data_IF_010102290497
#
_entry.id   IF_010102290497
#
_cell.length_a   1.000
_cell.length_b   1.000
_cell.length_c   1.000
_cell.angle_alpha   90.00
_cell.angle_beta   90.00
_cell.angle_gamma   90.00
#
_symmetry.space_group_name_H-M   'P 1'
#
loop_
_entity.id
_entity.type
_entity.pdbx_description
1 polymer ?
#
# COMPACT_ATOMS: atom_id res chain seq x y z
N UNK A 1 -19.82 6.07 -12.88
CA UNK A 1 -18.33 7.58 -12.69
C UNK A 1 -19.09 9.02 -12.55
N UNK A 2 -20.16 9.45 -13.34
CA UNK A 2 -20.82 10.79 -13.03
C UNK A 2 -21.54 10.93 -11.97
N UNK A 3 -22.26 10.12 -11.64
CA UNK A 3 -23.66 10.00 -10.54
C UNK A 3 -22.58 10.52 -9.25
N UNK A 4 -21.46 9.15 -9.00
CA UNK A 4 -20.71 9.35 -7.48
C UNK A 4 -20.16 10.81 -7.56
N UNK A 5 -19.41 10.99 -8.69
CA UNK A 5 -18.54 12.78 -9.01
C UNK A 5 -19.58 13.94 -8.53
N UNK A 6 -20.87 13.92 -8.90
CA UNK A 6 -22.16 15.04 -8.76
C UNK A 6 -21.71 15.11 -7.04
N UNK A 7 -22.27 13.18 -6.99
CA UNK A 7 -22.93 13.35 -4.95
C UNK A 7 -21.46 13.74 -4.65
N UNK A 8 -20.54 13.88 -4.52
CA UNK A 8 -18.91 14.03 -3.81
C UNK A 8 -18.89 15.66 -4.10
N UNK A 9 -18.80 16.20 -5.17
CA UNK A 9 -18.87 17.55 -4.80
C UNK A 9 -20.09 18.12 -4.66
N UNK A 10 -21.55 17.72 -4.17
CA UNK A 10 -22.76 18.26 -3.70
C UNK A 10 -21.99 18.17 -1.97
N UNK A 11 -21.81 17.00 -1.87
CA UNK A 11 -21.05 17.01 -0.24
C UNK A 11 -20.28 17.59 0.37
N UNK A 12 -18.89 18.28 -0.70
CA UNK A 12 -18.06 18.98 -0.76
C UNK A 12 -18.51 20.51 -0.41
N UNK A 13 -19.52 20.97 -1.76
CA UNK A 13 -20.31 22.20 -1.50
C UNK A 13 -21.08 22.68 -0.49
N UNK A 14 -21.41 21.31 -0.02
CA UNK A 14 -22.31 21.52 1.46
C UNK A 14 -21.85 21.83 2.66
N UNK A 15 -20.97 20.83 2.62
CA UNK A 15 -20.05 21.45 3.49
C UNK A 15 -18.95 22.91 3.91
N UNK A 16 -18.48 23.25 3.06
CA UNK A 16 -18.31 24.42 2.31
C UNK A 16 -19.10 25.76 2.87
N UNK A 17 -20.72 25.50 2.04
CA UNK A 17 -21.41 26.61 2.69
C UNK A 17 -21.53 26.46 4.32
N UNK A 18 -22.02 24.82 4.79
CA UNK A 18 -22.22 25.36 6.52
C UNK A 18 -21.16 25.46 6.94
N UNK A 19 -19.86 25.62 6.82
CA UNK A 19 -18.84 25.40 7.54
C UNK A 19 -17.62 26.65 6.55
N UNK A 20 -17.63 27.72 5.97
CA UNK A 20 -16.93 28.13 4.92
C UNK A 20 -15.33 28.20 5.62
N UNK A 21 -15.03 28.29 6.51
CA UNK A 21 -14.08 28.59 7.38
C UNK A 21 -13.29 27.32 7.97
N UNK A 22 -13.87 26.21 8.36
CA UNK A 22 -13.17 24.84 8.18
C UNK A 22 -13.81 23.92 7.77
N UNK A 23 -14.58 23.89 6.92
CA UNK A 23 -15.27 22.67 5.57
C UNK A 23 -13.57 21.66 5.01
N UNK A 24 -12.48 22.28 5.62
CA UNK A 24 -11.16 21.59 4.87
C UNK A 24 -10.78 20.69 6.55
N UNK A 25 -11.97 20.87 7.78
CA UNK A 25 -11.63 19.68 8.57
C UNK A 25 -12.40 18.98 8.98
N UNK A 26 -13.60 19.85 8.58
CA UNK A 26 -14.91 18.26 8.57
C UNK A 26 -14.63 17.57 7.26
N UNK A 27 -14.11 18.27 6.18
CA UNK A 27 -14.27 17.32 4.82
C UNK A 27 -13.17 16.07 5.36
N UNK A 28 -11.90 16.67 6.10
CA UNK A 28 -10.75 15.57 6.63
C UNK A 28 -11.13 14.76 7.82
N UNK A 29 -12.15 15.15 8.66
CA UNK A 29 -12.67 14.25 9.75
C UNK A 29 -13.41 13.21 9.08
N UNK A 30 -14.67 13.51 8.68
CA UNK A 30 -15.33 12.62 7.72
C UNK A 30 -14.65 11.67 6.63
N UNK A 31 -13.34 11.74 5.98
CA UNK A 31 -13.10 11.04 5.32
C UNK A 31 -12.25 9.80 5.70
N UNK A 32 -12.31 9.89 7.32
CA UNK A 32 -11.50 9.19 7.97
C UNK A 32 -12.16 7.77 8.13
N UNK A 33 -13.59 7.88 8.85
CA UNK A 33 -14.68 6.59 9.10
C UNK A 33 -14.28 6.15 7.24
N UNK A 34 -14.70 7.11 6.68
CA UNK A 34 -14.87 6.14 5.14
C UNK A 34 -13.33 5.21 5.03
N UNK A 35 -12.27 5.66 4.97
CA UNK A 35 -10.79 5.29 4.53
C UNK A 35 -11.37 4.28 5.76
N UNK A 36 -11.32 4.39 6.55
CA UNK A 36 -11.00 2.89 7.86
C UNK A 36 -12.48 2.05 7.14
N UNK A 37 -13.87 1.94 6.59
CA UNK A 37 -14.43 1.08 6.03
C UNK A 37 -13.76 0.55 4.85
N UNK A 38 -13.38 1.51 4.23
CA UNK A 38 -12.99 0.59 2.76
C UNK A 38 -11.75 -0.31 3.22
N UNK A 39 -10.61 -0.06 3.90
CA UNK A 39 -9.46 -0.69 4.30
C UNK A 39 -10.32 -2.22 4.70
N UNK A 40 -11.27 -2.24 5.73
CA UNK A 40 -11.74 -3.42 6.72
C UNK A 40 -12.45 -4.06 5.90
N UNK A 41 -13.55 -3.42 4.69
CA UNK A 41 -14.78 -4.41 4.29
C UNK A 41 -13.74 -4.80 2.82
N UNK A 42 -12.48 -4.14 2.15
CA UNK A 42 -12.17 -4.84 0.88
C UNK A 42 -11.50 -6.27 1.03
N UNK A 43 -10.84 -6.80 2.48
CA UNK A 43 -10.77 -8.13 2.56
C UNK A 43 -11.72 -8.78 2.90
N UNK A 44 -13.37 -8.64 3.19
CA UNK A 44 -13.80 -9.41 4.38
C UNK A 44 -15.18 -9.36 3.08
N UNK A 45 -15.15 -8.69 2.91
CA UNK A 45 -16.48 -8.11 1.63
C UNK A 45 -16.73 -8.16 -0.12
N UNK A 46 -15.02 -6.99 -0.18
CA UNK A 46 -15.47 -7.14 -1.14
C UNK A 46 -14.84 -8.14 -2.14
N UNK A 47 -13.53 -8.73 -1.92
CA UNK A 47 -12.51 -10.02 -2.14
C UNK A 47 -13.66 -10.76 -2.70
N UNK A 48 -13.94 -11.28 -1.33
CA UNK A 48 -15.16 -12.64 -1.70
C UNK A 48 -16.47 -12.58 -2.72
N UNK A 49 -16.54 -11.00 -2.99
CA UNK A 49 -17.64 -10.71 -4.52
C UNK A 49 -16.72 -11.02 -5.51
N UNK A 50 -15.38 -11.11 -5.56
CA UNK A 50 -14.74 -11.21 -6.83
C UNK A 50 -14.12 -12.37 -6.91
N UNK A 51 -13.22 -12.77 -5.93
CA UNK A 51 -12.58 -14.23 -5.82
C UNK A 51 -13.27 -15.47 -5.11
N UNK A 52 -12.87 -16.13 -5.63
CA UNK A 52 -12.72 -17.75 -4.56
C UNK A 52 -11.71 -17.87 -3.83
N UNK A 53 -11.68 -18.72 -2.90
CA UNK A 53 -10.85 -18.87 -1.82
C UNK A 53 -10.91 -20.31 -1.33
N UNK A 54 -9.76 -21.21 -1.69
CA UNK A 54 -9.17 -22.42 -1.16
C UNK A 54 -8.81 -22.56 0.16
N UNK A 55 -8.78 -23.66 1.12
CA UNK A 55 -7.95 -23.74 1.97
C UNK A 55 -6.79 -24.05 1.62
N UNK A 56 -5.37 -23.43 2.05
CA UNK A 56 -4.19 -23.46 1.44
C UNK A 56 -3.71 -25.15 1.71
N UNK A 57 -4.16 -25.92 3.02
CA UNK A 57 -3.83 -26.94 3.72
C UNK A 57 -4.39 -28.15 2.43
N UNK A 58 -5.38 -27.64 1.86
CA UNK A 58 -6.22 -28.88 0.88
C UNK A 58 -5.41 -28.43 -1.04
N UNK A 59 -5.02 -27.31 -0.78
CA UNK A 59 -4.39 -27.22 -2.10
C UNK A 59 -2.73 -27.24 -2.19
N UNK A 60 -2.23 -27.16 -1.12
CA UNK A 60 -0.72 -27.01 -1.11
C UNK A 60 -0.23 -26.86 0.16
N UNK A 61 -0.41 -29.00 0.24
CA UNK A 61 0.00 -29.11 1.90
C UNK A 61 1.31 -28.34 2.15
N UNK A 62 3.13 -28.70 1.61
CA UNK A 62 4.06 -28.96 2.01
C UNK A 62 4.15 -27.23 1.75
N UNK A 63 3.70 -26.37 1.14
CA UNK A 63 3.36 -24.74 1.07
C UNK A 63 3.14 -24.23 2.23
N UNK A 64 1.91 -25.46 2.88
CA UNK A 64 1.73 -24.62 4.64
C UNK A 64 2.82 -25.04 5.39
N UNK A 65 3.00 -26.29 5.15
CA UNK A 65 4.22 -26.25 6.17
C UNK A 65 5.42 -25.57 6.38
N UNK A 66 5.93 -25.23 5.44
CA UNK A 66 6.87 -24.53 5.13
C UNK A 66 6.50 -23.17 5.62
N UNK A 67 5.55 -22.65 5.62
CA UNK A 67 4.91 -21.17 5.56
C UNK A 67 4.64 -21.20 7.32
N UNK A 68 4.06 -22.41 7.79
CA UNK A 68 3.89 -22.28 9.29
C UNK A 68 5.50 -22.06 10.11
N UNK A 69 6.32 -22.14 9.62
CA UNK A 69 8.00 -22.05 10.19
C UNK A 69 8.26 -20.60 10.40
N UNK A 70 7.80 -19.94 8.76
CA UNK A 70 7.89 -18.61 8.42
C UNK A 70 6.77 -17.91 9.41
N UNK A 71 5.95 -18.21 9.85
CA UNK A 71 5.10 -17.40 10.80
C UNK A 71 5.29 -17.78 12.23
N UNK A 72 5.90 -19.29 12.54
CA UNK A 72 6.55 -19.31 14.27
C UNK A 72 7.76 -18.10 14.36
N UNK A 73 8.51 -18.24 13.18
CA UNK A 73 9.57 -17.53 13.81
C UNK A 73 9.48 -16.18 13.27
N UNK A 74 8.34 -15.55 12.81
CA UNK A 74 8.10 -14.15 12.89
C UNK A 74 7.36 -13.36 14.15
N UNK A 75 7.36 -14.67 15.14
CA UNK A 75 6.52 -14.69 16.76
C UNK A 75 5.26 -14.53 16.55
N UNK A 76 4.25 -15.20 15.09
CA UNK A 76 3.01 -15.04 14.64
C UNK A 76 2.13 -16.29 14.99
N UNK A 77 1.36 -16.35 15.45
CA UNK A 77 0.18 -17.09 15.91
C UNK A 77 -0.98 -16.85 14.64
N UNK A 78 -0.70 -18.25 13.55
CA UNK A 78 -2.19 -17.64 12.55
C UNK A 78 -1.87 -19.40 12.11
N UNK A 79 -3.61 -20.20 12.30
CA UNK A 79 -3.45 -21.28 12.73
C UNK A 79 -3.37 -21.88 10.46
N UNK A 80 -3.53 -22.66 10.38
CA UNK A 80 -3.71 -23.14 9.46
C UNK A 80 -4.74 -23.23 8.76
N UNK A 81 -6.18 -23.32 9.00
CA UNK A 81 -7.03 -22.96 8.53
C UNK A 81 -7.86 -21.31 8.35
N UNK A 82 -6.67 -20.95 8.43
CA UNK A 82 -6.80 -19.23 8.52
C UNK A 82 -5.62 -18.79 7.46
N UNK A 83 -4.90 -20.19 6.26
CA UNK A 83 -4.46 -19.45 5.21
C UNK A 83 -5.06 -20.19 3.88
N UNK A 84 -5.17 -19.50 2.78
CA UNK A 84 -5.91 -19.33 1.82
C UNK A 84 -4.46 -19.54 0.48
N UNK A 85 -5.62 -19.85 -0.80
CA UNK A 85 -5.06 -19.92 -2.18
C UNK A 85 -6.20 -18.50 -2.79
N UNK A 86 -5.97 -17.80 -2.85
CA UNK A 86 -7.08 -17.09 -3.72
C UNK A 86 -7.24 -17.29 -5.53
N UNK A 87 -7.97 -17.05 -6.30
CA UNK A 87 -7.95 -17.70 -7.92
C UNK A 87 -7.79 -16.34 -8.27
N UNK A 88 -6.80 -15.10 -7.95
CA UNK A 88 -6.20 -14.49 -8.42
C UNK A 88 -6.05 -14.66 -10.11
N UNK A 89 -5.43 -15.40 -10.87
CA UNK A 89 -5.08 -15.60 -11.93
C UNK A 89 -6.79 -15.56 -13.08
N UNK A 90 -7.53 -15.68 -12.47
CA UNK A 90 -9.19 -15.39 -12.89
C UNK A 90 -9.31 -13.93 -13.63
N UNK A 91 -8.35 -12.93 -12.96
CA UNK A 91 -8.75 -11.64 -13.60
C UNK A 91 -7.12 -10.68 -13.73
N UNK A 92 -6.35 -11.28 -12.90
CA UNK A 92 -4.72 -11.15 -12.49
C UNK A 92 -4.01 -11.36 -12.93
N UNK A 93 -2.50 -11.24 -13.68
CA UNK A 93 -1.30 -11.87 -14.00
C UNK A 93 -0.20 -11.86 -12.90
N UNK A 94 -0.46 -10.59 -12.38
CA UNK A 94 0.64 -10.90 -11.06
C UNK A 94 0.85 -11.49 -10.26
N UNK A 95 2.06 -11.42 -9.52
CA UNK A 95 2.47 -12.50 -8.03
C UNK A 95 2.27 -11.64 -6.60
N UNK A 96 1.60 -12.24 -6.43
CA UNK A 96 1.20 -11.49 -4.54
C UNK A 96 1.16 -12.80 -3.85
N UNK A 97 0.95 -12.40 -2.40
CA UNK A 97 0.55 -12.56 -1.15
C UNK A 97 0.02 -11.74 -0.29
N UNK A 98 -0.68 -11.90 0.80
CA UNK A 98 -1.07 -10.73 1.82
C UNK A 98 -1.78 -11.15 3.23
N UNK A 99 -1.49 -10.66 3.95
CA UNK A 99 -1.65 -10.88 5.69
C UNK A 99 -2.79 -9.93 5.90
N UNK A 100 -3.96 -10.02 6.48
CA UNK A 100 -4.37 -9.57 6.82
C UNK A 100 -5.54 -9.86 7.77
N UNK A 101 -6.94 -8.75 8.72
CA UNK A 101 -6.92 -9.60 9.47
C UNK A 101 -6.41 -8.57 11.07
N UNK A 102 -7.50 -8.32 12.17
CA UNK A 102 -6.63 -8.57 13.14
C UNK A 102 -6.81 -9.53 14.33
N UNK A 103 -6.28 -9.81 15.32
CA UNK A 103 -6.48 -10.76 16.45
C UNK A 103 -6.67 -12.12 15.90
N UNK A 104 -8.03 -13.05 16.18
CA UNK A 104 -8.29 -14.11 15.89
C UNK A 104 -8.87 -14.43 14.61
N UNK A 105 -9.01 -13.12 14.10
CA UNK A 105 -9.36 -12.92 12.45
C UNK A 105 -8.47 -12.69 11.19
N UNK A 106 -6.75 -12.71 11.79
CA UNK A 106 -5.93 -12.44 10.82
C UNK A 106 -6.07 -14.43 10.45
N UNK A 107 -5.64 -13.50 8.85
CA UNK A 107 -5.59 -14.38 7.53
C UNK A 107 -4.10 -14.36 6.51
N UNK A 108 -3.83 -15.43 5.91
CA UNK A 108 -2.78 -15.64 4.72
C UNK A 108 -3.74 -15.68 3.48
N UNK A 109 -3.26 -15.28 2.67
CA UNK A 109 -4.15 -15.27 1.23
C UNK A 109 -2.81 -15.10 0.31
N UNK A 110 -2.57 -16.50 -0.08
CA UNK A 110 -1.63 -16.43 -1.50
C UNK A 110 -2.49 -16.93 -2.73
N UNK A 111 -1.87 -16.05 -3.82
CA UNK A 111 -2.56 -15.66 -5.22
C UNK A 111 -1.91 -17.07 -5.74
N UNK A 112 -2.99 -17.95 -6.24
CA UNK A 112 -2.78 -18.76 -7.52
C UNK A 112 -1.81 -19.05 -8.55
N UNK A 113 -1.50 -17.68 -8.70
CA UNK A 113 -0.36 -17.03 -9.90
C UNK A 113 1.15 -17.75 -9.29
N UNK A 114 1.13 -17.13 -7.90
CA UNK A 114 2.17 -17.18 -7.04
C UNK A 114 2.39 -18.38 -6.66
N UNK A 115 1.84 -19.48 -6.55
CA UNK A 115 1.89 -20.63 -6.34
C UNK A 115 2.48 -20.95 -7.48
N UNK A 116 1.73 -20.97 -8.78
CA UNK A 116 2.09 -21.63 -10.44
C UNK A 116 3.11 -21.33 -10.83
N UNK A 117 3.91 -19.74 -9.92
CA UNK A 117 5.06 -19.20 -11.17
C UNK A 117 6.32 -19.23 -10.24
N UNK A 118 6.05 -18.57 -8.87
CA UNK A 118 7.46 -18.73 -8.00
C UNK A 118 7.50 -20.52 -7.31
N UNK A 119 8.66 -20.49 -7.06
CA UNK A 119 9.19 -21.64 -6.07
C UNK A 119 8.71 -21.54 -4.71
N UNK A 120 8.71 -22.45 -4.05
CA UNK A 120 8.28 -22.51 -2.44
C UNK A 120 9.23 -21.58 -2.10
N UNK A 121 10.09 -21.36 -1.98
CA UNK A 121 11.13 -20.42 -1.22
C UNK A 121 10.80 -18.88 -1.71
N UNK A 122 10.88 -18.88 -2.82
CA UNK A 122 10.17 -17.29 -3.68
C UNK A 122 8.66 -16.93 -3.27
N UNK A 123 7.80 -18.13 -2.76
CA UNK A 123 6.86 -17.59 -2.06
C UNK A 123 7.21 -17.37 -0.77
N UNK A 124 7.99 -18.15 0.33
CA UNK A 124 8.07 -17.97 1.56
C UNK A 124 9.20 -16.39 1.40
N UNK A 125 9.69 -15.97 0.66
CA UNK A 125 10.07 -14.79 0.95
C UNK A 125 9.32 -13.26 0.75
N UNK A 126 8.08 -13.62 0.00
CA UNK A 126 7.62 -13.18 -0.61
C UNK A 126 6.46 -13.07 0.69
N UNK A 127 5.93 -13.94 1.26
CA UNK A 127 4.96 -13.72 2.60
C UNK A 127 5.48 -13.69 3.29
N UNK A 128 7.20 -13.47 3.52
CA UNK A 128 7.95 -12.90 5.09
C UNK A 128 7.62 -11.51 4.58
N UNK A 129 8.00 -10.71 3.38
CA UNK A 129 7.37 -9.94 3.31
C UNK A 129 6.17 -8.77 3.00
N UNK A 130 5.23 -9.73 3.15
CA UNK A 130 3.94 -8.95 3.50
C UNK A 130 3.79 -9.48 4.79
N UNK A 131 4.17 -10.09 5.58
CA UNK A 131 4.38 -10.57 6.60
C UNK A 131 5.11 -9.56 7.65
N UNK A 132 6.13 -9.02 7.47
CA UNK A 132 6.85 -7.51 7.86
C UNK A 132 5.63 -6.51 7.28
N UNK A 133 4.94 -6.22 6.82
CA UNK A 133 4.06 -5.20 6.87
C UNK A 133 3.00 -5.03 7.92
N UNK A 134 3.03 -6.41 8.33
CA UNK A 134 1.68 -6.65 9.26
C UNK A 134 2.52 -6.91 10.99
N UNK A 135 3.75 -7.13 10.95
CA UNK A 135 4.39 -7.14 12.74
C UNK A 135 4.63 -5.80 12.39
N UNK A 136 5.19 -5.13 11.49
CA UNK A 136 5.88 -4.05 11.47
C UNK A 136 4.92 -2.66 11.92
N UNK A 137 3.78 -3.08 11.70
CA UNK A 137 2.69 -2.46 11.74
C UNK A 137 2.74 -0.83 11.00
N UNK A 138 3.24 -1.67 9.25
CA UNK A 138 3.50 -0.39 8.60
C UNK A 138 2.10 0.25 7.72
N UNK A 139 0.89 -0.29 8.32
CA UNK A 139 -0.40 -0.13 7.42
C UNK A 139 -1.00 1.34 8.79
N UNK A 140 -1.11 0.83 9.80
CA UNK A 140 -1.48 1.81 11.21
C UNK A 140 -0.41 3.37 10.78
N UNK A 141 0.82 2.82 10.75
CA UNK A 141 1.48 4.03 10.39
C UNK A 141 1.70 5.21 9.13
N UNK A 142 1.64 3.79 8.10
CA UNK A 142 1.01 4.72 6.87
C UNK A 142 -0.55 5.80 6.47
N UNK A 143 -1.41 4.94 7.31
CA UNK A 143 -2.46 5.53 7.83
C UNK A 143 -2.63 7.05 8.47
N UNK A 144 -1.64 6.60 9.58
CA UNK A 144 -1.48 8.46 10.46
C UNK A 144 -0.93 9.27 9.92
N UNK A 145 -0.04 8.66 8.94
CA UNK A 145 0.80 9.52 7.87
C UNK A 145 0.49 10.39 6.99
N UNK A 146 -0.49 9.54 6.21
CA UNK A 146 -0.99 9.95 5.07
C UNK A 146 -2.18 10.47 5.56
N UNK A 147 -2.94 10.44 6.75
CA UNK A 147 -3.98 11.39 7.44
C UNK A 147 -3.32 12.33 7.76
N UNK A 148 -2.09 12.63 7.99
CA UNK A 148 -1.89 13.92 8.66
C UNK A 148 -0.90 14.89 7.25
N UNK A 149 -0.46 13.68 6.20
CA UNK A 149 -0.39 14.83 4.80
C UNK A 149 -1.98 15.37 4.26
N UNK A 150 -2.84 14.45 3.97
CA UNK A 150 -4.31 14.75 3.87
C UNK A 150 -4.87 16.47 4.16
N UNK A 151 -4.34 16.06 5.42
CA UNK A 151 -5.09 17.23 6.46
C UNK A 151 -3.88 18.95 6.09
N UNK A 152 -3.05 18.83 6.21
CA UNK A 152 -2.25 19.83 5.64
C UNK A 152 -2.34 20.19 4.26
N UNK A 153 -2.84 19.35 3.43
CA UNK A 153 -2.69 19.40 1.93
C UNK A 153 -3.96 20.23 2.17
N UNK A 154 -5.64 20.08 2.94
CA UNK A 154 -6.48 20.32 3.20
C UNK A 154 -6.38 21.50 3.48
N UNK A 155 -5.52 21.61 4.68
CA UNK A 155 -5.66 23.23 4.99
C UNK A 155 -4.83 24.33 4.10
N UNK A 156 -4.07 23.59 3.17
CA UNK A 156 -3.05 24.49 2.55
C UNK A 156 -4.26 24.79 1.06
N UNK A 157 -5.05 24.02 0.39
CA UNK A 157 -5.60 23.85 -0.72
C UNK A 157 -6.91 25.21 0.22
N UNK A 158 -7.29 25.32 1.26
CA UNK A 158 -8.52 26.08 1.72
C UNK A 158 -7.48 27.66 1.56
N UNK A 159 -6.47 27.35 2.39
CA UNK A 159 -5.66 29.13 2.78
C UNK A 159 -5.25 29.34 0.74
N UNK A 160 -4.42 28.47 0.36
CA UNK A 160 -4.31 28.98 -1.61
C UNK A 160 -5.63 30.01 -2.33
N UNK A 161 -6.88 28.18 -1.84
CA UNK A 161 -8.32 28.62 -2.85
C UNK A 161 -8.53 30.37 -2.48
N UNK A 162 -8.69 30.52 -0.86
CA UNK A 162 -9.38 31.57 -0.76
C UNK A 162 -8.41 33.08 -0.74
N UNK A 163 -7.25 32.54 -1.13
CA UNK A 163 -6.18 33.39 -1.53
C UNK A 163 -6.21 33.78 -3.32
N UNK A 164 -6.31 32.69 -3.48
CA UNK A 164 -6.46 33.22 -5.02
C UNK A 164 -8.27 33.56 -5.62
N UNK A 165 -8.72 33.44 -5.36
CA UNK A 165 -10.24 33.97 -5.25
C UNK A 165 -9.94 35.43 -4.59
N UNK A 166 -9.40 35.87 -3.38
CA UNK A 166 -9.51 37.18 -3.10
C UNK A 166 -8.62 37.72 -4.06
N UNK A 167 -7.82 37.58 -5.07
CA UNK A 167 -6.84 38.56 -5.47
C UNK A 167 -7.32 38.07 -7.20
N UNK A 168 -8.15 36.95 -7.48
CA UNK A 168 -8.93 37.31 -9.38
C UNK A 168 -10.02 36.80 -9.38
N UNK A 169 -10.66 36.23 -8.08
CA UNK A 169 -11.96 36.01 -7.84
C UNK A 169 -13.13 37.18 -8.83
N UNK A 170 -12.77 38.55 -8.71
CA UNK A 170 -13.97 39.30 -9.25
C UNK A 170 -13.37 39.25 -10.87
N UNK A 171 -12.93 39.15 -10.76
CA UNK A 171 -11.95 39.34 -12.96
C UNK A 171 -12.70 37.81 -13.34
N UNK A 172 -12.56 36.71 -12.21
CA UNK A 172 -13.27 35.41 -13.34
C UNK A 172 -14.78 35.00 -12.92
N UNK A 173 -15.52 36.72 -12.28
CA UNK A 173 -16.82 36.49 -11.50
C UNK A 173 -17.40 35.34 -10.56
N UNK A 174 -16.05 35.16 -9.68
CA UNK A 174 -16.87 34.56 -8.90
C UNK A 174 -16.57 35.35 -7.25
N UNK A 175 -18.09 34.95 -6.80
CA UNK A 175 -17.87 35.43 -5.29
C UNK A 175 -17.36 35.12 -4.47
N UNK A 176 -17.15 33.97 -3.94
CA UNK A 176 -16.68 33.57 -2.83
C UNK A 176 -16.49 31.65 -2.97
N UNK A 177 -15.96 30.99 -2.45
CA UNK A 177 -14.97 29.97 -2.84
C UNK A 177 -17.11 28.79 -2.41
N UNK A 178 -17.62 29.44 -1.36
CA UNK A 178 -19.23 28.63 -0.98
C UNK A 178 -20.07 28.81 -2.71
N UNK A 179 -19.80 29.72 -3.58
CA UNK A 179 -20.10 29.54 -5.23
C UNK A 179 -19.90 28.68 -6.21
N UNK A 180 -20.78 27.79 -6.52
CA UNK A 180 -20.05 26.82 -7.65
C UNK A 180 -19.69 27.45 -8.95
N UNK A 181 -19.27 28.68 -9.25
CA UNK A 181 -18.28 28.70 -9.69
C UNK A 181 -16.88 28.64 -9.55
N UNK A 182 -16.28 29.04 -8.45
CA UNK A 182 -15.59 28.16 -7.80
C UNK A 182 -14.59 27.17 -7.85
N UNK A 183 -15.53 25.57 -8.54
CA UNK A 183 -14.84 24.47 -8.65
C UNK A 183 -14.10 24.51 -9.42
N UNK A 184 -14.08 24.78 -10.55
CA UNK A 184 -12.57 25.04 -11.14
C UNK A 184 -11.51 25.23 -10.92
N UNK A 185 -11.42 26.51 -10.20
CA UNK A 185 -10.04 27.28 -9.53
C UNK A 185 -9.63 26.11 -7.67
N UNK A 186 -10.82 25.71 -7.41
CA UNK A 186 -10.87 25.02 -6.09
C UNK A 186 -10.34 23.29 -6.83
N UNK A 187 -10.46 22.64 -7.75
CA UNK A 187 -9.76 21.55 -7.93
C UNK A 187 -8.48 22.15 -8.90
N UNK A 188 -8.42 22.68 -9.34
CA UNK A 188 -7.02 23.38 -9.74
C UNK A 188 -6.05 23.27 -8.48
N UNK A 189 -6.12 23.65 -7.32
CA UNK A 189 -5.54 23.66 -6.39
C UNK A 189 -5.07 22.80 -5.57
N UNK A 190 -6.16 21.76 -5.34
CA UNK A 190 -6.52 20.56 -5.24
C UNK A 190 -4.98 19.18 -5.40
N UNK A 191 -5.91 19.16 -6.98
CA UNK A 191 -4.63 18.54 -7.99
C UNK A 191 -3.21 19.11 -8.05
N UNK A 192 -3.16 20.33 -8.54
CA UNK A 192 -1.91 20.96 -8.11
C UNK A 192 -1.10 20.71 -6.60
N UNK A 193 -1.73 20.90 -5.49
CA UNK A 193 -1.01 20.47 -4.55
C UNK A 193 -0.89 19.08 -4.27
N UNK A 194 -1.98 17.87 -4.67
CA UNK A 194 -1.91 16.62 -4.67
C UNK A 194 -0.60 16.03 -5.47
N UNK A 195 -0.28 16.64 -6.87
CA UNK A 195 0.54 16.23 -7.48
C UNK A 195 1.81 16.37 -7.06
N UNK A 196 2.06 17.82 -6.05
CA UNK A 196 3.66 18.04 -5.78
C UNK A 196 3.38 17.02 -4.74
N UNK A 197 2.75 16.73 -3.69
CA UNK A 197 2.56 15.83 -2.27
C UNK A 197 2.91 14.10 -2.63
N UNK A 198 2.45 13.96 -3.85
CA UNK A 198 2.78 12.57 -4.59
C UNK A 198 4.61 12.15 -4.17
N UNK A 199 5.20 12.49 -3.99
CA UNK A 199 6.70 12.28 -3.74
C UNK A 199 6.70 12.07 -2.48
N UNK A 200 6.16 12.93 -1.67
CA UNK A 200 6.08 12.50 -0.06
C UNK A 200 5.36 11.16 0.19
N UNK A 201 3.89 10.88 -0.12
CA UNK A 201 3.51 9.74 -0.20
C UNK A 201 4.11 8.53 -0.51
N UNK A 202 4.81 8.66 -1.36
CA UNK A 202 5.65 7.44 -2.52
C UNK A 202 6.96 7.56 -1.93
N UNK A 203 7.70 7.97 -1.10
CA UNK A 203 8.41 7.96 -0.09
C UNK A 203 8.69 7.53 1.20
N UNK A 204 7.16 7.42 2.04
CA UNK A 204 6.74 6.84 2.97
C UNK A 204 6.55 5.50 2.69
N UNK A 205 6.00 5.11 1.09
CA UNK A 205 5.67 3.94 0.92
C UNK A 205 7.08 2.79 0.49
N UNK A 206 8.10 3.86 -0.12
CA UNK A 206 8.79 2.81 -0.76
C UNK A 206 10.11 2.57 0.83
N UNK A 207 9.95 3.20 1.68
CA UNK A 207 10.84 3.16 3.13
C UNK A 207 9.97 2.08 3.70
N UNK A 208 8.78 1.75 4.11
CA UNK A 208 8.09 0.63 4.42
C UNK A 208 8.38 -0.33 3.13
N UNK A 209 8.40 -0.34 2.48
CA UNK A 209 8.85 -1.55 1.29
C UNK A 209 10.19 -2.01 1.60
N UNK A 210 11.32 -1.12 1.42
CA UNK A 210 12.57 -1.54 2.07
C UNK A 210 12.48 -2.26 3.31
N UNK A 211 11.58 -1.39 4.42
CA UNK A 211 11.71 -2.50 6.19
C UNK A 211 10.75 -3.51 5.60
N UNK A 212 10.27 -3.86 4.59
CA UNK A 212 9.35 -5.35 4.54
C UNK A 212 10.36 -6.16 4.04
N UNK A 213 11.25 -5.88 2.92
CA UNK A 213 12.32 -6.46 2.34
C UNK A 213 13.18 -7.19 3.43
N UNK A 214 13.63 -6.28 4.23
CA UNK A 214 14.50 -6.47 5.11
C UNK A 214 14.39 -7.63 6.26
N UNK A 215 12.64 -7.72 6.65
CA UNK A 215 11.90 -8.11 7.51
C UNK A 215 11.73 -9.61 6.92
N UNK A 216 11.66 -9.77 5.54
CA UNK A 216 11.29 -10.86 4.27
C UNK A 216 12.06 -11.30 4.84
N UNK A 217 13.64 -11.24 4.21
CA UNK A 217 15.21 -11.43 4.52
C UNK A 217 14.94 -12.68 5.95
N UNK A 218 15.29 -11.64 7.05
CA UNK A 218 15.53 -12.11 8.03
C UNK A 218 14.49 -13.38 8.68
N UNK A 219 13.38 -13.20 8.57
CA UNK A 219 12.51 -14.36 9.00
C UNK A 219 12.66 -15.59 8.09
N UNK A 220 12.75 -15.14 6.87
CA UNK A 220 13.26 -16.97 6.12
C UNK A 220 14.39 -17.19 6.37
N UNK A 221 15.44 -16.11 7.30
CA UNK A 221 16.93 -16.95 7.33
C UNK A 221 17.16 -18.42 8.00
N UNK A 222 17.87 -19.63 7.62
CA UNK A 222 17.94 -20.33 8.25
C UNK A 222 16.67 -21.19 8.04
N UNK A 223 15.93 -20.67 7.12
CA UNK A 223 14.93 -21.99 6.52
C UNK A 223 14.99 -21.89 4.85
N UNK A 224 15.04 -21.14 4.77
CA UNK A 224 15.17 -21.36 2.96
C UNK A 224 16.76 -20.98 2.83
N UNK A 225 17.34 -22.02 2.01
CA UNK A 225 18.81 -22.21 1.69
C UNK A 225 18.84 -20.77 0.52
N UNK A 226 20.19 -20.40 1.13
CA UNK A 226 20.57 -18.85 0.31
C UNK A 226 19.48 -18.04 -0.31
N UNK A 227 18.73 -17.38 0.80
CA UNK A 227 17.81 -16.45 0.68
C UNK A 227 18.00 -15.46 0.23
N UNK A 228 18.72 -14.51 0.38
CA UNK A 228 19.18 -13.27 -0.74
C UNK A 228 19.80 -13.44 -2.37
N UNK A 229 19.62 -14.99 -2.68
CA UNK A 229 19.68 -15.26 -3.96
C UNK A 229 18.29 -15.73 -4.61
N UNK A 230 17.42 -16.41 -3.23
CA UNK A 230 16.34 -16.29 -3.65
C UNK A 230 14.97 -15.56 -3.94
N UNK A 231 15.30 -14.32 -2.94
CA UNK A 231 14.72 -12.81 -3.04
C UNK A 231 15.52 -11.85 -4.76
N UNK A 232 16.79 -12.17 -4.63
CA UNK A 232 17.02 -11.50 -5.86
C UNK A 232 16.09 -11.82 -7.08
N UNK A 233 16.23 -13.37 -7.23
CA UNK A 233 15.34 -14.11 -8.29
C UNK A 233 14.24 -14.25 -8.30
N UNK A 234 13.62 -13.70 -7.72
CA UNK A 234 12.01 -13.48 -7.27
C UNK A 234 11.81 -11.88 -8.11
N UNK A 235 12.42 -10.93 -7.81
CA UNK A 235 12.24 -9.83 -8.16
C UNK A 235 12.90 -9.29 -9.30
N UNK A 236 13.88 -9.92 -10.09
CA UNK A 236 14.26 -9.94 -11.28
C UNK A 236 13.07 -10.62 -12.29
N UNK A 237 12.68 -12.04 -11.86
CA UNK A 237 11.58 -12.48 -12.35
C UNK A 237 10.36 -11.79 -12.43
N UNK A 238 9.80 -11.15 -11.44
CA UNK A 238 8.90 -10.13 -11.29
C UNK A 238 8.99 -8.83 -11.87
N UNK A 239 10.02 -8.63 -12.34
CA UNK A 239 10.39 -7.25 -12.92
C UNK A 239 10.57 -7.97 -14.55
N UNK A 240 10.91 -8.71 -14.56
CA UNK A 240 10.35 -9.27 -16.30
C UNK A 240 9.44 -9.27 -16.60
N UNK A 241 8.78 -10.25 -15.64
CA UNK A 241 7.00 -10.15 -15.73
C UNK A 241 5.60 -9.29 -15.97
N UNK A 242 6.33 -7.88 -15.21
CA UNK A 242 5.75 -7.05 -15.19
C UNK A 242 6.28 -5.88 -16.17
N UNK A 243 7.27 -6.15 -17.10
CA UNK A 243 7.89 -5.76 -18.09
C UNK A 243 8.50 -4.13 -17.24
N UNK A 244 8.92 -4.58 -16.20
CA UNK A 244 9.52 -3.07 -15.28
C UNK A 244 10.34 -2.08 -16.04
N UNK A 245 10.73 -0.93 -16.10
CA UNK A 245 11.71 -0.38 -16.59
C UNK A 245 13.19 -0.60 -15.90
N UNK A 246 13.98 -1.52 -15.96
CA UNK A 246 15.71 -1.33 -15.43
C UNK A 246 16.15 0.14 -15.19
N UNK A 247 15.93 0.98 -15.69
CA UNK A 247 16.70 2.03 -15.54
C UNK A 247 15.72 3.65 -15.42
N UNK A 248 14.92 3.40 -14.59
CA UNK A 248 13.99 4.56 -14.78
C UNK A 248 14.43 5.79 -14.71
N UNK A 249 13.92 7.11 -15.08
CA UNK A 249 14.16 8.17 -15.21
C UNK A 249 13.77 8.79 -13.70
N UNK A 250 14.94 9.34 -12.99
CA UNK A 250 14.58 9.59 -11.48
C UNK A 250 13.47 10.46 -11.30
N UNK A 251 13.25 11.49 -12.11
CA UNK A 251 11.69 12.05 -11.91
C UNK A 251 10.63 11.28 -11.64
N UNK A 252 10.28 9.94 -12.70
CA UNK A 252 9.69 9.32 -12.58
C UNK A 252 9.38 8.40 -11.63
N UNK A 253 10.58 8.12 -11.03
CA UNK A 253 11.13 7.02 -10.00
C UNK A 253 10.43 7.67 -8.61
N UNK A 254 10.58 9.46 -8.94
CA UNK A 254 10.42 9.77 -7.22
C UNK A 254 8.99 10.42 -7.45
N UNK A 255 7.85 10.57 -8.62
CA UNK A 255 6.76 11.20 -8.33
C UNK A 255 5.97 9.97 -8.68
N UNK A 256 6.17 8.42 -9.64
CA UNK A 256 5.30 7.96 -9.76
C UNK A 256 5.27 6.14 -9.43
N UNK A 257 6.79 6.29 -8.21
CA UNK A 257 6.85 5.12 -7.97
C UNK A 257 6.45 5.01 -6.10
N UNK A 258 5.71 3.95 -6.11
CA UNK A 258 5.30 4.21 -4.50
C UNK A 258 6.25 2.91 -4.01
N UNK A 259 6.87 1.84 -4.75
CA UNK A 259 7.92 0.76 -4.67
C UNK A 259 9.38 1.15 -5.10
N UNK A 260 10.30 0.44 -3.99
CA UNK A 260 11.88 0.70 -5.06
C UNK A 260 11.77 0.17 -6.26
N UNK A 261 12.73 0.65 -7.14
CA UNK A 261 13.24 0.20 -8.46
C UNK A 261 13.42 -1.19 -7.80
N UNK A 262 13.17 -2.39 -8.94
CA UNK A 262 13.77 -3.66 -9.28
C UNK A 262 14.95 -3.72 -8.99
N UNK A 263 15.92 -3.18 -9.66
CA UNK A 263 17.38 -3.14 -9.80
C UNK A 263 17.74 -2.41 -8.34
N UNK A 264 17.35 -1.86 -7.53
CA UNK A 264 17.56 -1.15 -6.11
C UNK A 264 17.43 -2.36 -4.96
N UNK A 265 16.17 -3.20 -5.20
CA UNK A 265 15.60 -4.22 -4.17
C UNK A 265 16.62 -5.50 -4.57
N UNK A 266 16.79 -5.74 -5.90
CA UNK A 266 17.78 -6.62 -6.48
C UNK A 266 19.06 -6.90 -5.61
N UNK A 267 19.71 -5.14 -5.72
CA UNK A 267 21.26 -5.39 -4.94
C UNK A 267 20.94 -4.76 -3.59
N UNK A 268 19.60 -4.53 -3.38
CA UNK A 268 19.33 -4.68 -1.21
C UNK A 268 19.17 -5.85 -0.80
N UNK A 269 18.66 -7.03 -1.23
CA UNK A 269 18.65 -8.28 -1.22
C UNK A 269 19.63 -9.08 -1.38
N UNK A 270 20.44 -8.73 -2.23
CA UNK A 270 21.76 -9.94 -2.78
C UNK A 270 23.06 -8.97 -1.58
N UNK A 271 23.32 -7.70 -1.07
CA UNK A 271 24.41 -7.11 -0.51
C UNK A 271 24.06 -7.47 1.15
N UNK A 272 22.69 -7.31 1.84
CA UNK A 272 22.27 -7.16 2.52
C UNK A 272 22.35 -8.55 3.83
N UNK A 273 23.32 -8.60 4.49
CA UNK A 273 24.25 -9.91 5.20
C UNK A 273 24.58 -9.72 6.40
N UNK A 274 23.66 -9.15 7.47
CA UNK A 274 24.55 -8.75 8.74
C UNK A 274 25.05 -9.77 9.71
N UNK A 275 24.56 -10.97 9.13
CA UNK A 275 25.11 -12.64 9.57
C UNK A 275 26.67 -12.72 9.56
N UNK A 276 26.79 -12.60 8.56
CA UNK A 276 28.27 -12.68 7.57
C UNK A 276 29.24 -11.23 8.13
N UNK A 277 28.98 -10.60 8.55
CA UNK A 277 29.32 -9.41 9.36
C UNK A 277 29.63 -9.28 10.94
N UNK A 278 29.00 -10.27 11.75
CA UNK A 278 28.78 -10.46 12.92
C UNK A 278 27.95 -9.86 13.92
N UNK A 279 26.88 -9.06 12.63
CA UNK A 279 25.60 -7.91 13.05
C UNK A 279 24.52 -9.19 13.53
N UNK A 280 23.70 -8.45 14.35
CA UNK A 280 22.49 -8.83 14.92
C UNK A 280 21.04 -8.51 13.57
N UNK A 281 20.60 -9.19 12.91
CA UNK A 281 19.51 -8.58 12.09
C UNK A 281 18.52 -7.88 12.80
N UNK A 282 18.00 -7.08 12.24
CA UNK A 282 16.93 -5.65 13.00
C UNK A 282 15.64 -6.06 13.44
N UNK A 283 15.33 -7.26 12.77
CA UNK A 283 13.81 -7.14 13.13
C UNK A 283 13.72 -8.86 13.48
N UNK A 284 14.46 -10.00 12.93
CA UNK A 284 14.28 -11.31 13.20
C UNK A 284 15.50 -11.69 14.36
N UNK A 285 15.79 -12.26 15.11
CA UNK A 285 16.37 -12.59 15.52
C UNK A 285 17.39 -13.98 15.91
#
# INVERSE_FOLDING_TARGET
MLIVGTLLVAVLYFVIRRSPRRWWFYFWLASIPILLAVFFLQPLVIDPLYYTFKPLESAQPVLLSEMQKVVHRGGMDIPPDRMFVMNASSKQTGLNAYVTGFGASKRVVVWDNTIAKATVPETLFVFGHEMGHYVLLHIPKELCIDATLILCLLYLGYRLSNGMLARWGKSWGIRDLPDWASLPALYLVITVLAFLATPLFNGVSRHFEHEADRYGLEVIHGIVPNPNQVAAHYFQKSGERNLADPDPNAFIEIWFFDHPTRPERVHFVATYNPWAKGFEPKYVK
#
